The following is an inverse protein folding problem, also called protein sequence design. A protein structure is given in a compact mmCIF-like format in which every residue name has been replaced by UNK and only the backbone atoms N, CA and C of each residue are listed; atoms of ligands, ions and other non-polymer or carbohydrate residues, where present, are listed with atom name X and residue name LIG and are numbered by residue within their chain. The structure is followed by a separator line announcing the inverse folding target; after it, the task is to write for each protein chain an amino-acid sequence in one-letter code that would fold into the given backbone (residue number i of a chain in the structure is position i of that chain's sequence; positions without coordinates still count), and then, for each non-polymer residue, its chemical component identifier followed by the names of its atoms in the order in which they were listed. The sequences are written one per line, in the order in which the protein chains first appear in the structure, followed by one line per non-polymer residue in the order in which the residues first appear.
data_IF_622337214986
#
_entry.id   IF_622337214986
#
_cell.length_a   1.000
_cell.length_b   1.000
_cell.length_c   1.000
_cell.angle_alpha   90.00
_cell.angle_beta   90.00
_cell.angle_gamma   90.00
#
_symmetry.space_group_name_H-M   'P 1'
#
loop_
_entity.id
_entity.type
_entity.pdbx_description
1 polymer ?
#
# COMPACT_ATOMS: atom_id res chain seq x y z
N UNK A 1 -8.78 -17.20 -17.72
CA UNK A 1 -9.78 -18.38 -17.72
C UNK A 1 -10.25 -17.78 -18.97
N UNK A 2 -11.01 -18.83 -20.17
CA UNK A 2 -11.80 -18.45 -21.41
C UNK A 2 -13.34 -18.19 -20.57
N UNK A 3 -13.42 -17.37 -21.37
CA UNK A 3 -15.08 -17.17 -21.27
C UNK A 3 -15.61 -16.64 -19.59
N UNK A 4 -15.47 -15.43 -19.06
CA UNK A 4 -15.83 -15.78 -17.41
C UNK A 4 -17.31 -15.33 -17.72
N UNK A 5 -17.98 -15.60 -17.16
CA UNK A 5 -19.99 -15.18 -17.25
C UNK A 5 -20.40 -15.43 -16.28
N UNK A 6 -20.76 -14.32 -15.62
CA UNK A 6 -21.53 -13.97 -14.35
C UNK A 6 -22.89 -15.14 -14.40
N UNK A 7 -23.43 -15.17 -12.94
CA UNK A 7 -24.19 -16.54 -12.82
C UNK A 7 -24.07 -17.33 -12.90
N UNK A 8 -23.05 -18.21 -13.50
CA UNK A 8 -22.33 -19.39 -13.70
C UNK A 8 -21.25 -19.74 -12.70
N UNK A 9 -20.79 -20.99 -12.82
CA UNK A 9 -19.59 -21.27 -12.35
C UNK A 9 -18.12 -21.15 -12.96
N UNK A 10 -17.02 -20.19 -13.06
CA UNK A 10 -16.72 -20.50 -13.37
C UNK A 10 -15.33 -20.78 -12.90
N UNK A 11 -14.50 -21.90 -13.55
CA UNK A 11 -13.19 -22.71 -12.76
C UNK A 11 -12.02 -22.02 -13.82
N UNK A 12 -10.79 -21.77 -12.88
CA UNK A 12 -9.57 -21.03 -13.37
C UNK A 12 -8.75 -22.48 -13.89
N UNK A 13 -8.20 -21.88 -14.58
CA UNK A 13 -6.86 -22.69 -15.10
C UNK A 13 -5.45 -22.43 -14.58
N UNK A 14 -5.16 -21.26 -13.78
CA UNK A 14 -3.93 -20.93 -13.76
C UNK A 14 -4.52 -20.29 -11.90
N UNK A 15 -3.84 -20.10 -11.12
CA UNK A 15 -4.25 -19.23 -9.70
C UNK A 15 -2.02 -19.05 -9.35
N UNK A 16 -2.31 -17.42 -9.25
CA UNK A 16 -0.78 -17.07 -8.94
C UNK A 16 -1.60 -15.63 -7.80
N UNK A 17 -0.48 -16.01 -6.71
CA UNK A 17 -0.75 -14.97 -5.56
C UNK A 17 0.24 -14.53 -5.34
N UNK A 18 0.23 -13.07 -5.33
CA UNK A 18 1.23 -12.24 -5.13
C UNK A 18 1.02 -11.39 -3.68
N UNK A 19 2.11 -10.35 -2.93
CA UNK A 19 2.37 -10.35 -1.70
C UNK A 19 2.19 -8.46 -2.99
N UNK A 20 1.11 -7.62 -2.91
CA UNK A 20 0.30 -6.71 -3.69
C UNK A 20 0.15 -5.64 -2.72
N UNK A 21 0.50 -4.26 -3.27
CA UNK A 21 -0.21 -2.56 -3.00
C UNK A 21 1.05 -2.26 -3.15
N UNK A 22 1.05 -0.68 -3.93
CA UNK A 22 1.69 0.33 -4.15
C UNK A 22 3.24 0.42 -3.69
N UNK A 23 3.35 0.68 -2.20
CA UNK A 23 4.37 0.83 -1.32
C UNK A 23 5.07 -0.51 -1.33
N UNK A 24 4.12 -1.51 -1.41
CA UNK A 24 5.33 -3.44 -1.71
C UNK A 24 5.66 -3.29 -3.27
N UNK A 25 5.04 -2.45 -3.91
CA UNK A 25 5.68 -2.81 -5.46
C UNK A 25 6.92 -1.70 -5.46
N UNK A 26 7.10 -0.59 -4.87
CA UNK A 26 8.14 0.48 -5.24
C UNK A 26 9.14 -0.63 -4.20
N UNK A 27 8.69 -1.45 -3.24
CA UNK A 27 9.93 -1.87 -2.77
C UNK A 27 10.96 -3.01 -3.42
N UNK A 28 9.69 -3.64 -4.28
CA UNK A 28 10.24 -5.11 -5.04
C UNK A 28 10.69 -4.48 -5.95
N UNK A 29 10.76 -2.87 -6.68
CA UNK A 29 11.43 -2.66 -8.23
C UNK A 29 12.48 -2.00 -7.40
N UNK A 30 12.55 -1.26 -6.22
CA UNK A 30 13.92 -0.69 -5.82
C UNK A 30 15.00 -2.42 -5.24
N UNK A 31 14.11 -2.93 -4.73
CA UNK A 31 15.15 -4.19 -4.57
C UNK A 31 15.84 -5.18 -5.46
N UNK A 32 15.11 -5.30 -7.16
CA UNK A 32 15.67 -5.50 -8.07
C UNK A 32 16.94 -4.46 -8.88
N UNK A 33 16.63 -3.52 -8.30
CA UNK A 33 17.45 -2.44 -8.33
C UNK A 33 18.60 -2.07 -7.74
N UNK A 34 18.60 -3.07 -6.60
CA UNK A 34 19.96 -3.45 -5.40
C UNK A 34 20.27 -2.04 -4.36
N UNK A 35 18.79 -1.48 -3.89
CA UNK A 35 18.52 -0.60 -3.16
C UNK A 35 17.69 -1.28 -1.71
N UNK A 36 18.34 -1.11 -0.79
CA UNK A 36 17.50 -1.87 0.34
C UNK A 36 16.66 -0.66 0.75
N UNK A 37 15.44 -1.68 1.08
CA UNK A 37 13.98 -0.24 1.43
C UNK A 37 12.92 -1.57 3.22
N UNK A 38 12.42 -0.44 4.01
CA UNK A 38 11.73 -1.21 4.94
C UNK A 38 10.39 -1.02 4.48
N UNK A 39 9.57 -1.93 4.06
CA UNK A 39 8.03 -1.83 4.27
C UNK A 39 7.07 -1.09 5.63
N UNK A 40 6.74 -0.50 5.37
CA UNK A 40 5.88 0.29 6.69
C UNK A 40 3.96 -0.39 5.99
N UNK A 41 3.25 -0.56 7.02
CA UNK A 41 1.58 -0.48 6.51
C UNK A 41 1.40 -1.69 7.82
N UNK A 42 -0.35 -1.83 7.69
CA UNK A 42 -1.00 -2.38 8.22
C UNK A 42 -1.05 -3.96 7.88
N UNK A 43 -0.84 -4.99 8.53
CA UNK A 43 -1.61 -6.78 7.99
C UNK A 43 -2.58 -6.93 9.25
N UNK A 44 -3.33 -8.07 8.82
CA UNK A 44 -4.29 -8.52 9.29
C UNK A 44 -4.25 -10.11 9.18
N UNK A 45 -4.85 -11.23 9.74
CA UNK A 45 -5.15 -12.43 9.56
C UNK A 45 -3.98 -13.05 8.93
N UNK A 46 -4.57 -14.47 8.27
CA UNK A 46 -3.40 -15.57 7.47
C UNK A 46 -3.13 -14.83 5.74
N UNK A 47 -3.55 -13.85 5.54
CA UNK A 47 -3.24 -13.20 3.90
C UNK A 47 -2.01 -11.86 4.46
N UNK A 48 -2.53 -11.67 5.91
CA UNK A 48 -1.43 -10.01 5.89
C UNK A 48 0.01 -11.02 6.49
N UNK A 49 -0.17 -12.75 7.07
CA UNK A 49 0.87 -13.52 7.29
C UNK A 49 1.70 -13.84 6.18
N UNK A 50 1.20 -14.47 4.75
CA UNK A 50 1.41 -14.45 3.61
C UNK A 50 2.06 -13.32 2.88
N UNK A 51 1.33 -12.12 2.73
CA UNK A 51 2.35 -10.87 2.65
C UNK A 51 3.65 -10.61 2.76
N UNK A 52 3.77 -11.17 4.47
CA UNK A 52 5.16 -10.64 4.99
C UNK A 52 6.15 -12.10 4.65
N UNK A 53 5.31 -13.15 4.47
CA UNK A 53 6.09 -14.68 4.37
C UNK A 53 6.93 -14.07 3.00
N UNK A 54 6.05 -13.73 1.89
CA UNK A 54 6.39 -13.45 0.36
C UNK A 54 7.39 -12.62 0.40
N UNK A 55 7.54 -11.56 0.87
CA UNK A 55 8.34 -10.35 1.07
C UNK A 55 10.01 -10.50 1.59
N UNK A 56 9.50 -11.16 2.90
CA UNK A 56 11.19 -11.91 3.76
C UNK A 56 11.72 -12.61 2.18
N UNK A 57 10.68 -14.03 1.76
CA UNK A 57 11.52 -14.48 0.87
C UNK A 57 12.10 -13.56 -0.35
N UNK A 58 11.90 -12.52 -0.88
CA UNK A 58 12.10 -11.19 -1.69
C UNK A 58 13.40 -10.60 -0.61
N UNK A 59 13.65 -11.13 0.13
CA UNK A 59 14.51 -10.26 0.91
C UNK A 59 14.29 -8.77 1.54
N UNK A 60 13.42 -8.45 1.62
CA UNK A 60 12.38 -6.68 1.51
C UNK A 60 12.48 -7.15 3.06
N UNK A 61 12.94 -5.85 3.72
CA UNK A 61 12.62 -5.28 5.24
C UNK A 61 11.20 -5.27 5.23
N UNK A 62 10.52 -5.92 6.61
CA UNK A 62 9.23 -5.41 6.51
C UNK A 62 9.24 -4.60 8.57
N UNK A 63 8.47 -3.64 8.56
CA UNK A 63 8.17 -3.38 9.99
C UNK A 63 6.19 -3.21 10.19
N UNK A 64 5.57 -4.14 9.78
CA UNK A 64 4.07 -4.15 9.72
C UNK A 64 3.63 -3.91 10.83
N UNK A 65 2.18 -3.54 11.25
CA UNK A 65 1.74 -3.12 12.46
C UNK A 65 0.54 -4.26 12.13
N UNK A 66 0.71 -5.27 12.72
CA UNK A 66 -0.06 -6.54 12.87
C UNK A 66 -1.40 -5.79 13.52
N UNK A 67 -2.78 -5.78 12.89
CA UNK A 67 -4.41 -5.58 13.48
C UNK A 67 -4.67 -6.92 13.84
N UNK A 68 -5.26 -7.15 15.01
CA UNK A 68 -5.98 -8.16 15.32
C UNK A 68 -6.72 -8.87 14.95
N UNK A 69 -7.81 -8.46 14.45
CA UNK A 69 -8.94 -8.70 13.62
C UNK A 69 -8.98 -8.31 12.11
N UNK A 70 -9.55 -9.02 11.46
CA UNK A 70 -10.29 -9.12 9.91
C UNK A 70 -8.95 -9.98 9.20
N UNK A 71 -8.64 -9.55 8.51
CA UNK A 71 -7.54 -10.15 7.08
C UNK A 71 -7.12 -8.74 6.38
N UNK A 72 -5.63 -8.66 5.55
CA UNK A 72 -5.17 -7.95 4.88
C UNK A 72 -6.13 -8.36 3.49
N UNK A 73 -6.63 -7.37 2.67
CA UNK A 73 -7.28 -6.95 1.83
C UNK A 73 -6.37 -8.45 0.93
N UNK A 74 -7.66 -8.77 -0.17
CA UNK A 74 -7.09 -9.50 -1.09
C UNK A 74 -8.05 -8.86 -2.25
N UNK A 75 -7.01 -8.66 -3.74
CA UNK A 75 -7.53 -8.17 -4.56
C UNK A 75 -7.24 -9.56 -5.71
N UNK A 76 -8.73 -9.69 -5.90
CA UNK A 76 -8.91 -10.76 -7.20
C UNK A 76 -8.88 -9.89 -8.46
N UNK A 77 -7.50 -10.80 -9.38
CA UNK A 77 -7.80 -10.31 -11.35
C UNK A 77 -8.61 -11.25 -11.75
N UNK A 78 -9.10 -11.25 -12.27
CA UNK A 78 -10.27 -12.25 -13.31
C UNK A 78 -9.22 -11.79 -14.38
N UNK A 79 -8.32 -12.44 -15.29
CA UNK A 79 -8.03 -12.40 -16.69
C UNK A 79 -9.23 -13.73 -17.21
N UNK A 80 -9.59 -12.73 -18.28
CA UNK A 80 -10.60 -13.47 -19.04
C UNK A 80 -10.58 -12.66 -20.66
N UNK A 81 -11.35 -12.46 -21.37
CA UNK A 81 -11.31 -11.64 -22.97
C UNK A 81 -11.22 -9.92 -22.11
N UNK A 82 -11.95 -9.70 -20.98
CA UNK A 82 -11.89 -8.20 -20.24
C UNK A 82 -11.43 -9.18 -18.97
N UNK A 83 -9.78 -7.81 -18.61
CA UNK A 83 -9.70 -7.97 -17.01
C UNK A 83 -10.38 -7.51 -16.34
N UNK A 84 -11.25 -7.99 -15.64
CA UNK A 84 -12.17 -7.24 -14.30
C UNK A 84 -11.31 -7.72 -12.75
N UNK A 85 -11.66 -6.67 -11.70
CA UNK A 85 -10.90 -6.53 -10.65
C UNK A 85 -11.86 -6.93 -9.51
N UNK A 86 -11.87 -7.76 -8.28
CA UNK A 86 -12.56 -7.36 -7.13
C UNK A 86 -11.88 -7.28 -5.68
N UNK A 87 -11.92 -6.28 -5.68
CA UNK A 87 -11.21 -5.26 -4.69
C UNK A 87 -12.02 -5.32 -3.19
N UNK A 88 -11.08 -6.77 -1.81
CA UNK A 88 -12.01 -6.65 -0.89
C UNK A 88 -11.70 -5.20 -0.11
N UNK A 89 -12.38 -5.38 0.87
CA UNK A 89 -12.13 -3.84 2.23
C UNK A 89 -11.03 -3.99 2.63
N UNK A 90 -10.55 -5.12 3.29
CA UNK A 90 -9.35 -5.01 4.26
C UNK A 90 -9.54 -4.94 5.49
N UNK A 91 -8.47 -4.84 6.46
CA UNK A 91 -8.70 -4.77 8.08
C UNK A 91 -9.51 -3.26 8.50
N UNK A 92 -10.22 -2.82 9.51
CA UNK A 92 -10.45 -1.48 10.07
C UNK A 92 -9.32 -1.06 10.95
N UNK A 93 -8.64 0.43 10.53
CA UNK A 93 -7.55 0.67 11.23
C UNK A 93 -8.14 1.44 12.17
N UNK A 94 -7.41 1.01 13.80
CA UNK A 94 -7.95 2.15 14.98
C UNK A 94 -6.94 2.98 14.94
N UNK A 95 -7.47 3.72 15.79
CA UNK A 95 -6.81 5.39 16.10
C UNK A 95 -5.36 4.30 16.77
N UNK A 96 -5.13 3.72 17.59
CA UNK A 96 -4.10 3.24 18.20
C UNK A 96 -3.46 2.56 17.18
N UNK A 97 -3.78 1.63 16.41
CA UNK A 97 -2.82 0.92 15.07
C UNK A 97 -2.18 2.46 14.73
N UNK A 98 -2.71 3.54 14.44
CA UNK A 98 -1.94 4.34 13.52
C UNK A 98 -1.38 5.38 14.02
N UNK A 99 -1.26 5.10 15.70
CA UNK A 99 -0.43 6.22 16.91
C UNK A 99 0.70 5.11 16.41
N UNK A 100 0.41 3.95 16.46
CA UNK A 100 1.95 2.91 16.36
C UNK A 100 2.61 2.89 14.70
N UNK A 101 2.01 3.72 13.82
CA UNK A 101 2.71 4.04 12.39
C UNK A 101 3.32 5.24 12.88
N UNK A 102 2.19 6.42 13.72
CA UNK A 102 3.23 7.47 13.65
C UNK A 102 4.70 7.42 14.51
N UNK A 103 4.62 6.25 15.24
CA UNK A 103 5.42 6.43 16.27
C UNK A 103 6.75 5.64 15.19
N UNK A 104 6.61 4.86 14.92
CA UNK A 104 7.81 4.18 13.87
C UNK A 104 7.50 4.89 12.87
N UNK A 105 7.29 5.95 12.39
CA UNK A 105 7.63 7.29 11.21
C UNK A 105 8.46 8.18 12.10
N UNK A 106 8.37 8.54 12.70
CA UNK A 106 8.99 9.22 13.85
C UNK A 106 10.84 8.69 14.44
N UNK A 107 11.04 7.45 14.40
CA UNK A 107 12.56 6.66 14.14
C UNK A 107 12.91 7.14 12.89
N UNK A 108 12.73 7.99 11.81
CA UNK A 108 13.23 7.83 10.98
C UNK A 108 14.00 9.25 10.80
N UNK A 109 15.09 9.36 9.92
CA UNK A 109 16.18 10.26 10.07
C UNK A 109 16.40 11.20 9.03
N UNK A 110 16.99 12.23 9.00
CA UNK A 110 17.65 13.22 8.21
C UNK A 110 17.73 12.10 7.21
N UNK A 111 17.79 13.02 6.15
CA UNK A 111 18.23 12.40 4.33
C UNK A 111 17.54 11.06 4.05
N UNK A 112 16.75 10.34 4.81
CA UNK A 112 15.52 8.84 4.79
C UNK A 112 14.74 9.51 3.68
N UNK A 113 14.57 8.12 2.84
CA UNK A 113 13.55 8.50 1.54
C UNK A 113 12.46 7.92 1.95
N UNK A 114 11.25 8.43 2.45
CA UNK A 114 9.65 7.87 2.55
C UNK A 114 8.48 8.28 1.46
N UNK A 115 8.42 6.66 1.27
CA UNK A 115 7.30 6.77 0.20
C UNK A 115 5.80 6.46 0.70
N UNK A 116 5.13 7.52 -0.03
CA UNK A 116 3.62 7.34 0.47
C UNK A 116 2.95 7.20 -0.62
N UNK A 117 2.76 5.71 -0.58
CA UNK A 117 1.97 4.92 -1.86
C UNK A 117 0.57 4.30 -1.63
N UNK A 118 -0.44 4.10 -2.42
CA UNK A 118 -1.58 4.01 -2.07
C UNK A 118 -2.97 3.99 -1.99
N UNK A 119 -4.14 3.18 -1.97
CA UNK A 119 -5.26 3.95 -1.27
C UNK A 119 -5.20 4.10 0.62
N UNK A 120 -5.98 4.96 0.64
CA UNK A 120 -6.28 4.92 2.03
C UNK A 120 -7.42 4.28 2.41
N UNK A 121 -6.84 3.16 3.55
CA UNK A 121 -7.66 2.21 4.32
C UNK A 121 -8.89 2.85 4.89
N UNK A 122 -9.91 1.90 4.56
CA UNK A 122 -11.41 2.36 5.34
C UNK A 122 -11.00 2.69 6.87
N UNK A 123 -11.71 3.66 7.93
CA UNK A 123 -11.43 4.17 9.14
C UNK A 123 -10.28 5.08 9.13
N UNK A 124 -9.28 4.82 8.24
CA UNK A 124 -8.62 5.87 8.39
C UNK A 124 -9.27 7.31 7.66
N UNK A 125 -8.56 8.74 8.30
CA UNK A 125 -8.81 9.71 8.11
C UNK A 125 -7.78 9.79 6.65
N UNK A 126 -8.86 10.56 5.77
CA UNK A 126 -8.29 10.80 4.03
C UNK A 126 -7.23 12.29 4.30
N UNK A 127 -6.84 13.16 5.69
CA UNK A 127 -5.79 13.54 5.71
C UNK A 127 -4.75 13.09 6.23
N UNK A 128 -4.63 11.96 6.46
CA UNK A 128 -3.29 10.82 6.91
C UNK A 128 -2.13 11.29 5.92
N UNK A 129 -1.95 11.88 4.55
CA UNK A 129 -0.86 11.76 3.79
C UNK A 129 -0.21 13.44 4.19
N UNK A 130 -1.17 14.12 4.39
CA UNK A 130 -0.90 15.17 5.14
C UNK A 130 -0.40 15.49 6.44
N UNK A 131 -1.13 14.88 7.31
CA UNK A 131 -0.32 14.40 8.57
C UNK A 131 0.61 13.97 9.29
N UNK A 132 1.40 12.86 8.05
CA UNK A 132 2.28 12.09 7.90
C UNK A 132 3.18 13.13 7.71
N UNK A 133 3.28 14.45 6.48
CA UNK A 133 4.30 15.16 6.29
C UNK A 133 4.23 16.41 7.03
N UNK A 134 3.02 16.64 7.80
CA UNK A 134 3.27 17.51 8.62
C UNK A 134 3.75 17.24 10.02
N UNK A 135 3.79 16.10 10.35
CA UNK A 135 4.80 15.46 11.54
C UNK A 135 6.54 15.73 10.97
N UNK A 136 6.55 15.25 9.78
CA UNK A 136 8.16 14.71 9.79
C UNK A 136 8.56 15.98 8.86
N UNK A 137 7.71 17.33 8.88
CA UNK A 137 8.51 18.70 8.46
C UNK A 137 9.84 19.07 9.37
N UNK A 138 9.99 18.99 10.35
CA UNK A 138 11.17 19.22 11.00
C UNK A 138 12.19 18.64 10.92
N UNK A 139 12.18 17.73 9.90
CA UNK A 139 13.40 16.45 9.81
C UNK A 139 13.44 16.75 8.09
N UNK A 140 14.72 16.17 7.78
CA UNK A 140 15.46 16.56 6.25
C UNK A 140 15.08 15.30 5.46
N UNK A 141 13.65 15.01 5.43
CA UNK A 141 13.26 13.56 4.71
C UNK A 141 12.88 13.78 3.72
N UNK A 142 12.73 13.22 2.61
CA UNK A 142 12.75 13.10 1.21
C UNK A 142 11.51 12.15 1.22
N UNK A 143 10.27 12.85 0.72
CA UNK A 143 8.92 12.19 0.96
C UNK A 143 8.63 12.48 -0.73
N UNK A 144 7.94 11.05 -1.33
CA UNK A 144 7.61 10.60 -2.11
C UNK A 144 5.90 10.20 -2.07
N UNK A 145 5.45 10.94 -3.13
CA UNK A 145 3.73 10.66 -3.05
C UNK A 145 3.35 10.32 -4.06
N UNK A 146 2.64 9.23 -4.54
CA UNK A 146 1.99 8.33 -5.36
C UNK A 146 0.37 8.07 -4.62
N UNK A 147 -0.26 9.74 -5.23
CA UNK A 147 -1.54 9.49 -5.05
C UNK A 147 -2.66 10.07 -5.82
N UNK A 148 -3.88 9.63 -5.29
CA UNK A 148 -5.31 10.36 -6.16
C UNK A 148 -5.04 12.07 -6.21
N UNK A 149 -6.41 12.59 -7.72
CA UNK A 149 -5.63 14.16 -7.63
C UNK A 149 -6.00 14.47 -5.82
N UNK A 150 -7.23 13.56 -5.39
CA UNK A 150 -7.92 14.73 -3.85
C UNK A 150 -6.52 15.18 -2.98
N UNK A 151 -6.50 13.67 -2.68
CA UNK A 151 -5.13 13.19 -1.66
C UNK A 151 -3.88 14.13 -2.10
N UNK A 152 -3.39 14.02 -2.97
CA UNK A 152 -2.14 14.70 -3.26
C UNK A 152 -2.31 16.57 -3.37
N UNK A 153 -3.74 16.42 -3.87
CA UNK A 153 -4.14 18.22 -3.56
C UNK A 153 -3.34 18.87 -2.07
N UNK A 154 -4.11 17.36 -1.15
CA UNK A 154 -3.57 17.81 0.37
C UNK A 154 -2.71 18.12 1.03
N UNK A 155 -1.47 18.18 -0.09
CA UNK A 155 -0.04 17.36 0.73
C UNK A 155 0.59 18.51 -0.54
N UNK A 156 0.57 19.12 -1.50
CA UNK A 156 1.10 19.82 -2.18
C UNK A 156 1.99 20.98 -1.42
N UNK A 157 1.11 21.53 -0.21
CA UNK A 157 1.57 22.36 0.44
C UNK A 157 3.06 22.41 1.23
N UNK A 158 2.74 21.68 1.20
CA UNK A 158 4.34 20.46 2.05
C UNK A 158 5.21 20.09 1.21
N UNK A 159 5.25 20.46 -0.06
CA UNK A 159 6.49 20.39 -1.01
C UNK A 159 7.15 18.86 -0.91
N UNK A 160 6.12 17.64 -1.42
CA UNK A 160 7.09 16.58 -1.84
C UNK A 160 8.18 16.61 -2.54
N UNK A 161 9.10 16.04 -2.21
CA UNK A 161 9.82 16.10 -3.06
C UNK A 161 10.13 15.02 -4.47
N UNK A 162 9.01 14.68 -4.86
CA UNK A 162 7.90 13.74 -5.64
C UNK A 162 6.98 13.75 -5.81
N UNK A 163 5.89 13.67 -6.56
CA UNK A 163 4.50 13.81 -6.69
C UNK A 163 4.14 12.82 -7.89
N UNK A 164 3.35 11.61 -8.18
CA UNK A 164 2.70 10.79 -8.95
C UNK A 164 1.49 11.28 -9.49
N UNK A 165 0.40 11.44 -10.21
CA UNK A 165 -0.94 11.77 -9.99
C UNK A 165 -1.14 10.29 -11.27
N UNK A 166 -1.71 9.61 -10.59
CA UNK A 166 -2.83 8.31 -11.59
C UNK A 166 -4.05 9.63 -12.08
N UNK A 167 -4.28 9.95 -13.13
CA UNK A 167 -5.19 10.06 -13.97
C UNK A 167 -5.77 9.31 -14.63
N UNK A 168 -7.24 8.52 -13.92
CA UNK A 168 -7.84 7.62 -14.14
C UNK A 168 -8.82 7.91 -16.04
N UNK A 169 -8.09 7.63 -16.97
CA UNK A 169 -8.59 7.96 -17.74
C UNK A 169 -10.50 7.61 -18.02
N UNK A 170 -11.21 8.83 -18.44
CA UNK A 170 -12.73 8.74 -18.09
C UNK A 170 -13.22 7.34 -18.88
N UNK A 171 -13.58 6.57 -18.61
CA UNK A 171 -14.46 5.43 -19.29
C UNK A 171 -15.58 5.64 -19.63
#
# INVERSE_FOLDING_TARGET
MENFELGKVNRTVQEDIYAGGKGINVSMVLKNLGYETTAFGFLSGFTGQEIERLLKEKGISTEFIHIENGTSRINLKIRSDVESEINGMGPVIRKEDLELLYEQLDTLKDDDVLVLAGSIPSGMPQSIYRDIMSRLQSKRIKIAVDATKDLLMNVLAYHPFLSLIHISEPT
#
